data_IF_261396430764
#
_entry.id   IF_261396430764
#
_cell.length_a   1.000
_cell.length_b   1.000
_cell.length_c   1.000
_cell.angle_alpha   90.00
_cell.angle_beta   90.00
_cell.angle_gamma   90.00
#
_symmetry.space_group_name_H-M   'P 1'
#
loop_
_entity.id
_entity.type
_entity.pdbx_description
1 polymer ?
#
# COMPACT_ATOMS: atom_id res chain seq x y z
N UNK A 1 6.56 24.77 -7.79
CA UNK A 1 6.03 23.60 -7.15
C UNK A 1 5.97 23.06 -8.41
N UNK A 2 5.73 21.37 -8.35
CA UNK A 2 5.13 20.65 -9.28
C UNK A 2 4.14 20.89 -9.09
N UNK A 3 3.54 20.15 -10.79
CA UNK A 3 2.53 20.56 -11.29
C UNK A 3 1.19 18.83 -11.45
N UNK A 4 2.64 18.04 -11.47
CA UNK A 4 1.98 17.05 -11.56
C UNK A 4 2.50 15.49 -10.53
N UNK A 5 1.73 14.54 -10.10
CA UNK A 5 2.36 13.95 -8.96
C UNK A 5 1.77 12.63 -8.97
N UNK A 6 1.73 11.49 -8.28
CA UNK A 6 1.07 10.37 -7.92
C UNK A 6 1.68 9.70 -6.83
N UNK A 7 0.86 9.35 -6.21
CA UNK A 7 1.35 8.44 -4.73
C UNK A 7 0.65 7.22 -5.19
N UNK A 8 1.27 6.01 -5.12
CA UNK A 8 1.03 4.46 -5.76
C UNK A 8 1.29 3.61 -4.38
N UNK A 9 0.24 2.53 -4.47
CA UNK A 9 0.18 1.73 -3.14
C UNK A 9 0.64 0.28 -3.90
N UNK A 10 1.50 -0.18 -3.15
CA UNK A 10 1.85 -1.87 -3.24
C UNK A 10 1.18 -2.87 -2.74
N UNK A 11 0.28 -3.54 -3.46
CA UNK A 11 -0.50 -4.66 -2.75
C UNK A 11 0.16 -6.15 -3.20
N UNK A 12 1.31 -6.93 -1.70
CA UNK A 12 1.89 -7.79 -1.98
C UNK A 12 1.48 -9.00 -2.41
N UNK A 13 0.15 -9.47 -1.84
CA UNK A 13 -0.49 -10.10 -2.23
C UNK A 13 -0.66 -10.70 -3.53
N UNK A 14 -0.86 -10.07 -4.62
CA UNK A 14 -1.04 -9.80 -6.16
C UNK A 14 -0.10 -9.60 -6.79
N UNK A 15 0.37 -8.77 -6.32
CA UNK A 15 1.89 -7.94 -6.92
C UNK A 15 1.35 -6.88 -7.89
N UNK A 16 0.76 -5.62 -7.06
CA UNK A 16 -0.43 -5.06 -8.40
C UNK A 16 -0.22 -3.75 -7.25
N UNK A 17 0.53 -2.23 -8.31
CA UNK A 17 0.08 -1.02 -7.15
C UNK A 17 -1.10 -0.41 -7.95
N UNK A 18 -1.52 0.35 -7.30
CA UNK A 18 -3.17 0.82 -7.04
C UNK A 18 -2.52 2.49 -7.39
N UNK A 19 -3.46 3.38 -7.93
CA UNK A 19 -3.23 4.90 -7.28
C UNK A 19 -4.21 5.14 -5.95
N UNK A 20 -3.15 5.65 -5.03
CA UNK A 20 -3.58 6.17 -3.94
C UNK A 20 -4.36 7.65 -3.94
N UNK A 21 -3.63 8.22 -4.39
CA UNK A 21 -3.44 10.18 -5.34
C UNK A 21 -3.00 9.93 -6.12
N UNK A 22 -3.23 11.02 -7.28
CA UNK A 22 -2.95 11.83 -8.11
C UNK A 22 -3.29 12.90 -8.63
N UNK A 23 -2.32 13.68 -8.98
CA UNK A 23 -2.50 15.19 -9.68
C UNK A 23 -1.60 14.48 -11.74
N UNK A 24 -2.40 14.75 -12.39
CA UNK A 24 -2.65 14.62 -13.74
C UNK A 24 -2.25 13.08 -14.60
N UNK A 25 -2.94 12.35 -13.96
CA UNK A 25 -3.03 10.84 -14.26
C UNK A 25 -4.58 10.67 -14.68
N UNK A 26 -4.55 10.30 -15.68
CA UNK A 26 -6.24 10.46 -16.67
C UNK A 26 -6.88 9.08 -16.49
N UNK A 27 -5.80 7.62 -15.98
CA UNK A 27 -6.76 6.47 -15.38
C UNK A 27 -5.93 6.40 -13.81
N UNK A 28 -6.64 5.72 -13.00
CA UNK A 28 -6.74 5.08 -11.80
C UNK A 28 -7.01 3.76 -11.32
N UNK A 29 -7.02 2.88 -12.15
CA UNK A 29 -7.07 1.62 -12.28
C UNK A 29 -5.80 0.90 -11.51
N UNK A 30 -6.07 -0.11 -10.34
CA UNK A 30 -5.09 -1.10 -10.26
C UNK A 30 -3.87 -1.45 -11.50
N UNK A 31 -2.86 -1.67 -11.28
CA UNK A 31 -2.08 -2.15 -12.45
C UNK A 31 -1.39 -3.22 -12.12
N UNK A 32 -0.43 -4.11 -12.88
CA UNK A 32 0.85 -4.96 -12.51
C UNK A 32 1.96 -4.46 -12.03
N UNK A 33 2.74 -4.73 -10.57
CA UNK A 33 3.64 -4.08 -10.54
C UNK A 33 4.85 -4.56 -11.60
N UNK A 34 6.10 -3.83 -11.72
CA UNK A 34 7.05 -4.15 -12.50
C UNK A 34 7.74 -5.52 -11.25
N UNK A 35 8.74 -6.64 -12.23
CA UNK A 35 9.12 -7.79 -11.55
C UNK A 35 10.35 -7.08 -10.93
N UNK A 36 10.21 -8.01 -9.58
CA UNK A 36 11.09 -7.56 -8.38
C UNK A 36 10.92 -6.15 -8.18
N UNK A 37 9.99 -5.34 -8.19
CA UNK A 37 10.08 -3.74 -7.54
C UNK A 37 10.24 -3.60 -6.59
N UNK A 38 10.29 -4.41 -5.70
CA UNK A 38 10.37 -4.05 -4.35
C UNK A 38 12.02 -4.27 -3.65
N UNK A 39 12.58 -5.34 -4.43
CA UNK A 39 14.21 -6.11 -4.56
C UNK A 39 14.71 -4.41 -5.01
N UNK A 40 14.81 -4.01 -6.12
CA UNK A 40 15.50 -3.20 -7.17
C UNK A 40 14.79 -1.62 -6.57
N UNK A 41 13.94 -1.39 -5.93
CA UNK A 41 13.77 -0.09 -5.34
C UNK A 41 14.35 -0.29 -3.92
N UNK A 42 14.61 -0.96 -3.08
CA UNK A 42 15.03 -1.65 -2.41
C UNK A 42 16.23 -0.60 -1.94
N UNK A 43 17.58 -0.55 -2.75
CA UNK A 43 18.42 0.33 -3.24
C UNK A 43 18.23 1.88 -2.53
N UNK A 44 16.99 2.22 -2.65
CA UNK A 44 16.86 3.54 -2.56
C UNK A 44 15.85 3.64 -1.44
N UNK A 45 15.80 2.98 -0.23
CA UNK A 45 14.89 3.04 0.66
C UNK A 45 14.70 4.30 1.75
N UNK A 46 15.94 5.11 1.95
CA UNK A 46 15.85 6.21 2.26
C UNK A 46 16.93 7.30 1.52
N UNK A 47 16.20 7.58 -0.16
CA UNK A 47 16.53 8.54 -0.80
C UNK A 47 15.40 8.47 -2.42
N UNK A 48 16.22 9.02 -2.85
CA UNK A 48 15.43 9.22 -4.40
C UNK A 48 16.03 8.46 -5.34
N UNK A 49 14.77 8.55 -6.76
CA UNK A 49 15.74 7.81 -7.90
C UNK A 49 14.97 9.19 -8.71
N UNK A 50 16.30 9.31 -9.74
CA UNK A 50 15.77 10.62 -10.69
C UNK A 50 15.55 9.52 -11.61
N UNK A 51 14.54 10.12 -12.15
CA UNK A 51 13.72 9.48 -13.09
C UNK A 51 14.53 9.99 -15.02
N UNK A 52 15.49 9.20 -15.02
CA UNK A 52 16.16 9.55 -16.76
C UNK A 52 15.58 7.88 -17.59
N UNK A 53 16.50 8.14 -18.51
CA UNK A 53 16.36 7.32 -19.64
C UNK A 53 16.61 5.58 -19.18
N UNK A 54 17.35 5.63 -18.41
CA UNK A 54 18.57 4.51 -17.71
C UNK A 54 18.00 3.61 -17.10
N UNK A 55 16.45 3.45 -16.15
CA UNK A 55 15.76 2.63 -15.59
C UNK A 55 15.71 1.53 -15.94
N UNK A 56 16.08 0.08 -16.16
CA UNK A 56 15.76 -1.08 -16.74
C UNK A 56 14.60 -1.49 -16.21
N UNK A 57 14.53 -1.11 -14.52
CA UNK A 57 13.23 -2.16 -14.13
C UNK A 57 12.25 -0.84 -14.44
N UNK A 58 11.97 -0.07 -14.42
CA UNK A 58 10.67 0.33 -14.66
C UNK A 58 9.92 0.61 -15.61
N UNK A 59 9.63 -0.92 -15.59
CA UNK A 59 8.22 -1.42 -16.91
C UNK A 59 7.05 -1.61 -16.96
N UNK A 60 6.59 -1.78 -18.05
CA UNK A 60 5.02 -1.83 -18.35
C UNK A 60 4.40 -0.13 -18.08
N UNK A 61 3.26 -0.54 -17.53
CA UNK A 61 2.51 0.07 -16.73
C UNK A 61 2.54 1.28 -15.75
N UNK A 62 3.76 0.92 -14.74
CA UNK A 62 4.38 2.56 -14.26
C UNK A 62 5.16 2.94 -15.19
N UNK A 63 5.55 2.59 -16.19
CA UNK A 63 6.38 3.37 -16.67
C UNK A 63 5.78 4.36 -17.33
N UNK A 64 4.41 3.89 -18.39
CA UNK A 64 3.34 4.49 -18.76
C UNK A 64 2.76 5.96 -18.12
N UNK A 65 2.47 5.76 -16.36
CA UNK A 65 1.99 6.38 -15.71
C UNK A 65 2.93 7.43 -15.45
N UNK A 66 4.03 6.87 -15.12
CA UNK A 66 5.22 7.85 -14.57
C UNK A 66 5.90 8.68 -16.10
N UNK A 67 5.31 8.58 -17.25
CA UNK A 67 5.28 9.42 -18.47
C UNK A 67 4.73 10.15 -18.18
N UNK A 68 3.56 10.30 -18.13
CA UNK A 68 2.19 10.65 -18.29
C UNK A 68 2.07 12.08 -17.61
N UNK A 69 2.95 11.57 -16.09
CA UNK A 69 3.11 12.80 -15.12
C UNK A 69 4.34 13.55 -15.52
N UNK A 70 4.85 13.26 -16.46
CA UNK A 70 6.02 14.15 -16.61
C UNK A 70 7.27 13.59 -15.87
N UNK A 71 7.48 12.46 -14.75
CA UNK A 71 8.06 11.91 -13.83
C UNK A 71 9.79 12.31 -13.55
N UNK A 72 9.97 13.12 -12.76
CA UNK A 72 11.57 13.43 -12.22
C UNK A 72 11.92 12.57 -11.06
N UNK A 73 11.38 12.46 -9.89
CA UNK A 73 11.59 12.02 -8.88
C UNK A 73 10.54 10.99 -8.39
N UNK A 74 11.01 9.40 -8.20
CA UNK A 74 10.71 8.43 -7.39
C UNK A 74 11.11 8.46 -6.35
N UNK A 75 10.26 8.30 -5.03
CA UNK A 75 10.35 7.80 -3.98
C UNK A 75 10.04 7.02 -3.55
N UNK A 76 10.66 5.98 -3.02
CA UNK A 76 10.01 4.53 -2.99
C UNK A 76 9.97 4.60 -1.33
N UNK A 77 8.32 4.15 -0.98
CA UNK A 77 8.03 4.20 0.41
C UNK A 77 8.19 3.11 1.34
N UNK A 78 9.26 3.06 1.78
CA UNK A 78 9.47 1.99 2.48
C UNK A 78 9.62 1.82 4.31
N UNK A 79 8.54 0.82 5.17
CA UNK A 79 8.46 0.88 6.13
C UNK A 79 9.24 -0.67 6.72
N UNK A 80 11.15 -0.20 7.25
CA UNK A 80 12.09 -1.07 7.15
C UNK A 80 12.18 -2.30 5.83
N UNK A 81 11.66 -3.33 6.06
CA UNK A 81 12.05 -4.03 4.58
C UNK A 81 11.14 -4.24 3.87
N UNK A 82 9.66 -3.41 4.05
CA UNK A 82 8.29 -3.66 3.53
C UNK A 82 8.55 -2.58 2.54
N UNK A 83 7.81 -2.58 1.14
CA UNK A 83 7.78 -1.58 0.07
C UNK A 83 6.30 -1.10 0.28
N UNK A 84 5.62 -0.17 1.37
CA UNK A 84 4.30 0.20 0.74
C UNK A 84 3.90 0.79 -0.22
N UNK A 85 4.82 1.62 -1.39
CA UNK A 85 4.28 2.12 -2.20
C UNK A 85 5.62 3.09 -3.01
N UNK A 86 5.18 3.48 -3.88
CA UNK A 86 5.81 4.88 -4.51
C UNK A 86 5.02 6.19 -4.31
N UNK A 87 6.33 7.54 -4.25
CA UNK A 87 5.73 8.09 -4.37
C UNK A 87 6.52 8.68 -5.98
N UNK A 88 5.88 9.53 -6.89
CA UNK A 88 6.02 10.03 -8.02
C UNK A 88 5.60 11.52 -8.13
N UNK A 89 6.81 12.46 -8.64
CA UNK A 89 6.71 13.75 -8.67
C UNK A 89 7.41 14.21 -9.85
N UNK A 90 6.27 14.92 -10.89
CA UNK A 90 6.73 15.13 -12.31
C UNK A 90 7.59 16.46 -12.37
N UNK A 91 7.82 17.10 -13.40
CA UNK A 91 8.49 18.10 -13.23
C UNK A 91 8.19 19.48 -12.75
N UNK A 92 9.10 20.70 -12.26
CA UNK A 92 8.42 22.00 -11.69
C UNK A 92 7.87 22.70 -13.15
N UNK A 93 7.07 23.31 -12.62
CA UNK A 93 6.19 23.82 -13.36
C UNK A 93 7.09 24.80 -14.06
N UNK A 94 8.41 25.42 -13.56
CA UNK A 94 8.68 26.31 -14.80
C UNK A 94 10.23 25.58 -15.52
N UNK A 95 10.05 24.25 -15.17
CA UNK A 95 11.16 23.60 -15.81
C UNK A 95 12.41 22.74 -15.29
N UNK A 96 12.73 23.80 -14.45
CA UNK A 96 14.30 24.04 -13.42
C UNK A 96 14.52 22.91 -12.81
N UNK A 97 15.23 22.20 -12.53
CA UNK A 97 16.58 21.27 -11.82
C UNK A 97 15.37 21.42 -10.39
N UNK A 98 14.87 20.15 -9.46
CA UNK A 98 15.15 19.83 -8.15
C UNK A 98 16.28 20.29 -7.37
N UNK A 99 16.20 21.34 -6.32
CA UNK A 99 17.94 21.49 -5.69
C UNK A 99 17.73 20.42 -4.67
N UNK A 100 19.06 20.43 -4.15
CA UNK A 100 19.33 19.19 -3.00
C UNK A 100 18.42 19.59 -1.73
N UNK A 101 18.21 20.51 -1.74
CA UNK A 101 16.90 20.57 -0.71
C UNK A 101 15.59 20.79 -0.46
N UNK A 102 15.18 20.89 -1.63
CA UNK A 102 13.38 20.67 -1.92
C UNK A 102 13.72 18.87 -2.32
N UNK A 103 14.66 18.35 -2.44
CA UNK A 103 14.69 16.81 -2.75
C UNK A 103 14.70 16.02 -0.80
N UNK A 104 15.49 17.08 -0.68
CA UNK A 104 15.34 16.48 1.32
C UNK A 104 14.14 16.32 2.04
N UNK A 105 13.45 17.83 1.82
CA UNK A 105 12.13 18.03 1.81
C UNK A 105 11.16 16.80 1.52
N UNK A 106 11.31 16.76 0.13
CA UNK A 106 10.67 15.48 -0.30
C UNK A 106 10.65 13.95 0.48
N UNK A 107 12.13 13.45 0.51
CA UNK A 107 12.34 12.35 1.17
C UNK A 107 11.87 12.72 2.76
N UNK A 108 11.56 13.79 3.29
CA UNK A 108 11.26 13.82 4.88
C UNK A 108 9.67 13.61 4.91
N UNK A 109 9.48 14.30 3.65
CA UNK A 109 7.25 14.04 3.33
C UNK A 109 7.15 12.79 3.00
N UNK A 110 8.48 12.06 1.96
CA UNK A 110 7.92 10.46 2.27
C UNK A 110 7.78 9.55 3.01
N UNK A 111 8.83 9.99 4.16
CA UNK A 111 9.44 9.22 5.53
C UNK A 111 8.08 9.83 6.66
N UNK A 112 7.32 10.47 6.12
CA UNK A 112 5.98 11.04 6.91
C UNK A 112 4.94 10.16 6.39
N UNK A 113 4.93 10.62 4.79
CA UNK A 113 3.74 9.67 4.74
C UNK A 113 3.49 7.63 4.88
N UNK A 114 5.36 7.32 4.95
CA UNK A 114 5.33 6.13 4.45
C UNK A 114 4.87 5.56 5.98
N UNK A 115 5.04 6.53 7.14
CA UNK A 115 4.74 5.89 8.40
C UNK A 115 3.43 5.95 8.85
N UNK A 116 2.79 6.85 7.96
CA UNK A 116 1.11 7.25 7.87
C UNK A 116 0.43 5.80 6.98
N UNK A 117 1.25 5.52 6.01
CA UNK A 117 0.57 4.58 5.40
C UNK A 117 0.81 2.99 6.20
N UNK A 118 1.96 3.40 7.08
CA UNK A 118 2.27 1.76 7.61
C UNK A 118 1.07 1.70 9.14
N UNK A 119 0.55 3.28 9.50
CA UNK A 119 -0.48 2.87 10.74
C UNK A 119 -1.58 2.70 10.36
N UNK A 120 -2.15 3.41 8.89
CA UNK A 120 -3.65 2.95 8.61
C UNK A 120 -3.19 1.16 8.53
N UNK A 121 -2.40 1.05 7.65
CA UNK A 121 -2.59 -0.19 7.39
C UNK A 121 -2.95 -1.42 8.67
N UNK A 122 -2.04 -0.87 9.64
CA UNK A 122 -2.10 -1.62 11.23
C UNK A 122 -3.29 -1.69 11.43
N UNK A 123 -3.60 -0.29 11.59
CA UNK A 123 -5.37 -0.38 11.95
C UNK A 123 -6.39 -0.76 11.42
N UNK A 124 -6.28 -0.92 9.80
CA UNK A 124 -7.27 -2.07 9.14
C UNK A 124 -6.86 -3.55 9.77
N UNK A 125 -5.90 -3.86 9.52
CA UNK A 125 -5.47 -5.73 9.97
C UNK A 125 -5.97 -4.99 11.54
N UNK A 126 -5.94 -4.66 12.41
CA UNK A 126 -6.72 -5.19 14.10
C UNK A 126 -7.91 -4.94 13.89
N UNK A 127 -8.41 -4.56 12.82
CA UNK A 127 -9.83 -3.81 12.85
C UNK A 127 -10.23 -5.39 12.05
N UNK A 128 -10.02 -5.58 11.26
CA UNK A 128 -10.22 -6.66 10.46
C UNK A 128 -10.14 -8.47 11.27
N UNK A 129 -9.04 -8.42 12.27
CA UNK A 129 -9.23 -9.48 12.53
C UNK A 129 -10.07 -9.35 14.06
N UNK A 130 -10.45 -8.00 14.55
CA UNK A 130 -11.22 -8.15 15.16
C UNK A 130 -12.88 -8.55 15.06
N UNK A 131 -13.17 -8.46 13.99
CA UNK A 131 -14.21 -8.83 13.02
C UNK A 131 -14.58 -10.59 13.05
N UNK A 132 -13.48 -10.52 12.88
CA UNK A 132 -13.34 -12.62 12.82
C UNK A 132 -13.13 -12.90 13.78
N UNK A 133 -12.92 -12.37 14.67
CA UNK A 133 -12.85 -12.79 16.46
C UNK A 133 -14.20 -13.20 16.65
N UNK A 134 -14.91 -11.54 16.43
CA UNK A 134 -16.58 -11.89 17.03
C UNK A 134 -17.12 -12.90 16.49
N UNK A 135 -16.69 -13.05 14.98
CA UNK A 135 -17.72 -14.03 14.10
C UNK A 135 -17.45 -15.48 14.60
N UNK A 136 -16.33 -15.79 15.15
CA UNK A 136 -15.87 -16.96 16.04
C UNK A 136 -16.31 -17.05 17.42
N UNK A 137 -16.94 -15.94 17.86
CA UNK A 137 -17.04 -16.13 19.12
C UNK A 137 -18.91 -16.07 19.18
N UNK A 138 -19.37 -15.87 18.03
CA UNK A 138 -20.52 -15.85 17.66
C UNK A 138 -21.48 -17.37 17.06
N UNK A 139 -20.41 -17.68 16.61
CA UNK A 139 -20.16 -19.34 16.13
C UNK A 139 -19.95 -20.41 17.21
N UNK A 140 -19.28 -20.16 18.43
CA UNK A 140 -18.88 -20.60 19.59
C UNK A 140 -20.10 -20.58 20.30
N UNK A 141 -20.83 -19.27 20.97
CA UNK A 141 -21.83 -19.25 21.42
C UNK A 141 -23.51 -20.42 20.90
N UNK A 142 -23.40 -19.98 19.36
CA UNK A 142 -24.50 -20.97 19.03
C UNK A 142 -24.07 -22.41 19.07
N UNK A 143 -22.92 -23.03 19.03
CA UNK A 143 -22.49 -24.09 19.33
C UNK A 143 -22.95 -24.78 20.64
N UNK A 144 -22.82 -23.76 21.23
CA UNK A 144 -22.86 -24.16 23.21
C UNK A 144 -24.79 -24.38 23.44
N UNK A 145 -25.23 -23.18 22.79
CA UNK A 145 -26.62 -23.33 22.78
C UNK A 145 -27.11 -24.36 22.30
N UNK A 146 -26.47 -24.66 20.86
CA UNK A 146 -27.24 -26.46 20.45
C UNK A 146 -26.97 -27.64 21.55
N UNK A 147 -25.50 -27.72 21.71
CA UNK A 147 -25.06 -28.54 22.99
C UNK A 147 -26.21 -28.59 24.16
N UNK A 148 -26.42 -27.44 25.14
CA UNK A 148 -27.46 -27.61 26.32
C UNK A 148 -28.65 -27.54 25.96
N UNK A 149 -29.39 -27.32 24.69
CA UNK A 149 -30.44 -27.97 24.12
C UNK A 149 -30.60 -29.23 24.05
N UNK A 150 -29.37 -30.18 23.28
CA UNK A 150 -29.13 -31.47 23.02
C UNK A 150 -29.13 -32.38 24.58
N UNK A 151 -28.22 -31.56 25.69
CA UNK A 151 -28.19 -32.70 26.59
C UNK A 151 -29.37 -32.55 27.27
N UNK A 152 -30.21 -31.05 27.63
CA UNK A 152 -31.62 -30.97 27.98
C UNK A 152 -32.63 -32.13 27.51
N UNK A 153 -32.06 -32.62 26.32
CA UNK A 153 -33.34 -33.62 25.72
C UNK A 153 -33.19 -34.70 26.34
N UNK A 154 -31.62 -35.49 26.05
CA UNK A 154 -31.18 -36.61 26.75
C UNK A 154 -31.35 -37.03 28.02
N UNK A 155 -31.50 -35.36 29.44
CA UNK A 155 -32.25 -35.96 30.43
C UNK A 155 -33.24 -36.75 30.77
N UNK A 156 -33.93 -36.00 29.81
CA UNK A 156 -35.31 -36.66 30.02
C UNK A 156 -36.05 -37.96 30.08
N UNK A 157 -34.97 -38.63 28.50
CA UNK A 157 -35.11 -39.79 28.63
C UNK A 157 -34.68 -40.83 29.60
N UNK A 158 -33.80 -40.58 30.86
CA UNK A 158 -33.42 -41.09 31.64
C UNK A 158 -34.17 -41.73 33.08
N UNK A 159 -35.77 -40.62 32.96
CA UNK A 159 -36.59 -40.62 33.82
C UNK A 159 -37.35 -41.10 33.76
N UNK A 160 -37.78 -42.44 32.90
CA UNK A 160 -38.88 -43.14 32.32
C UNK A 160 -38.60 -44.77 32.25
#
# INVERSE_FOLDING_TARGET
MASKGAIFLYHHNIDQLSVLASQGLKKQNPFSSPKKLATLSGKYRHSHIVLENNQSWITGELKKRTLELDGKILVPLFHKDRLLGLLCVGKKFMGEAYTSAEIKILEIVANHLTKALYNYELIQNVDEKGKQLNLKLLELETLFDISVAISSVLDVDELG
#
